data_IF_290185720406
#
_entry.id   IF_290185720406
#
_cell.length_a   1.000
_cell.length_b   1.000
_cell.length_c   1.000
_cell.angle_alpha   90.00
_cell.angle_beta   90.00
_cell.angle_gamma   90.00
#
_symmetry.space_group_name_H-M   'P 1'
#
loop_
_entity.id
_entity.type
_entity.pdbx_description
1 polymer ?
#
# COMPACT_ATOMS: atom_id res chain seq x y z
N UNK A 1 -71.29 -54.06 -38.47
CA UNK A 1 -70.06 -53.77 -37.58
C UNK A 1 -70.88 -52.68 -36.64
N UNK A 2 -70.28 -52.93 -35.42
CA UNK A 2 -71.02 -51.64 -33.91
C UNK A 2 -70.26 -50.48 -34.08
N UNK A 3 -70.66 -49.74 -33.96
CA UNK A 3 -70.05 -48.26 -33.82
C UNK A 3 -68.99 -48.13 -33.41
N UNK A 4 -68.00 -47.14 -33.59
CA UNK A 4 -66.60 -46.99 -32.80
C UNK A 4 -67.00 -46.06 -31.31
N UNK A 5 -66.38 -46.23 -30.09
CA UNK A 5 -66.38 -45.84 -28.88
C UNK A 5 -66.09 -44.56 -28.81
N UNK A 6 -66.98 -44.09 -27.93
CA UNK A 6 -66.84 -42.57 -27.92
C UNK A 6 -65.04 -42.06 -26.94
N UNK A 7 -64.64 -40.79 -27.68
CA UNK A 7 -63.21 -40.61 -27.26
C UNK A 7 -63.51 -40.46 -25.26
N UNK A 8 -62.15 -40.51 -25.20
CA UNK A 8 -61.97 -40.64 -23.04
C UNK A 8 -62.26 -39.26 -22.82
N UNK A 9 -62.49 -39.02 -21.35
CA UNK A 9 -62.60 -37.65 -20.72
C UNK A 9 -61.57 -37.12 -20.83
N UNK A 10 -61.81 -35.48 -21.32
CA UNK A 10 -60.56 -34.54 -20.87
C UNK A 10 -59.75 -34.61 -19.99
N UNK A 11 -58.39 -34.15 -19.50
CA UNK A 11 -58.04 -34.12 -18.05
C UNK A 11 -58.37 -32.98 -17.41
N UNK A 12 -58.20 -32.83 -16.43
CA UNK A 12 -58.34 -31.62 -15.16
C UNK A 12 -57.68 -30.55 -15.53
N UNK A 13 -58.05 -29.25 -15.02
CA UNK A 13 -57.05 -28.23 -15.09
C UNK A 13 -55.62 -28.51 -13.99
N UNK A 14 -54.75 -27.61 -14.57
CA UNK A 14 -53.53 -27.99 -13.90
C UNK A 14 -53.74 -26.40 -12.68
N UNK A 15 -53.00 -27.10 -11.50
CA UNK A 15 -53.42 -26.06 -10.40
C UNK A 15 -52.55 -25.08 -10.32
N UNK A 16 -52.97 -23.45 -9.58
CA UNK A 16 -52.20 -22.33 -9.71
C UNK A 16 -50.42 -22.32 -9.46
N UNK A 17 -49.89 -21.62 -10.53
CA UNK A 17 -48.22 -21.58 -10.25
C UNK A 17 -48.47 -20.38 -8.70
N UNK A 18 -47.17 -21.21 -8.03
CA UNK A 18 -47.02 -19.72 -6.80
C UNK A 18 -46.37 -18.36 -7.22
N UNK A 19 -46.78 -17.34 -6.67
CA UNK A 19 -45.75 -16.18 -7.29
C UNK A 19 -44.78 -15.90 -7.46
N UNK A 20 -44.04 -15.72 -8.54
CA UNK A 20 -42.51 -15.35 -8.37
C UNK A 20 -41.51 -14.47 -7.21
N UNK A 21 -40.53 -14.68 -7.25
CA UNK A 21 -40.01 -14.07 -5.85
C UNK A 21 -39.59 -12.89 -7.33
N UNK A 22 -39.26 -11.60 -6.58
CA UNK A 22 -38.49 -10.71 -6.97
C UNK A 22 -37.15 -10.56 -7.49
N UNK A 23 -36.66 -9.94 -8.49
CA UNK A 23 -35.24 -10.06 -8.82
C UNK A 23 -34.33 -9.33 -7.46
N UNK A 24 -32.99 -10.17 -7.05
CA UNK A 24 -32.41 -9.17 -6.06
C UNK A 24 -31.16 -8.15 -6.84
N UNK A 25 -30.99 -6.99 -6.06
CA UNK A 25 -30.37 -5.98 -6.92
C UNK A 25 -29.39 -6.74 -7.22
N UNK A 26 -28.34 -5.68 -8.54
CA UNK A 26 -26.91 -6.30 -8.63
C UNK A 26 -26.00 -5.80 -7.35
N UNK A 27 -24.88 -6.30 -7.55
CA UNK A 27 -23.87 -6.54 -6.87
C UNK A 27 -22.81 -4.94 -6.84
N UNK A 28 -22.69 -3.97 -6.05
CA UNK A 28 -21.84 -2.90 -5.89
C UNK A 28 -20.68 -3.52 -6.51
N UNK A 29 -20.32 -2.40 -7.19
CA UNK A 29 -19.02 -2.18 -8.45
C UNK A 29 -17.52 -2.21 -7.37
N UNK A 30 -17.05 -3.15 -7.48
CA UNK A 30 -15.54 -2.61 -6.44
C UNK A 30 -14.62 -1.57 -6.58
N UNK A 31 -14.39 -0.74 -5.14
CA UNK A 31 -13.81 0.69 -5.42
C UNK A 31 -12.94 0.75 -6.42
N UNK A 32 -12.26 1.41 -7.00
CA UNK A 32 -11.55 2.13 -7.49
C UNK A 32 -9.68 2.12 -6.98
N UNK A 33 -8.88 1.43 -7.45
CA UNK A 33 -7.61 2.13 -6.65
C UNK A 33 -7.29 3.24 -6.98
N UNK A 34 -6.26 3.78 -6.11
CA UNK A 34 -6.04 5.70 -5.76
C UNK A 34 -5.03 5.44 -7.03
N UNK A 35 -5.38 6.67 -7.91
CA UNK A 35 -3.92 7.08 -8.70
C UNK A 35 -2.74 7.07 -8.44
N UNK A 36 -2.18 5.67 -8.79
CA UNK A 36 -0.49 4.98 -8.48
C UNK A 36 0.37 6.48 -9.51
N UNK A 37 0.78 7.12 -8.63
CA UNK A 37 1.72 8.05 -9.17
C UNK A 37 2.67 7.41 -9.42
N UNK A 38 3.44 7.02 -10.85
CA UNK A 38 4.96 6.73 -10.98
C UNK A 38 5.75 6.83 -9.58
N UNK A 39 6.24 5.64 -8.79
CA UNK A 39 7.17 6.58 -7.67
C UNK A 39 8.61 6.54 -8.49
N UNK A 40 9.43 8.23 -8.18
CA UNK A 40 10.57 7.99 -9.28
C UNK A 40 11.86 6.89 -8.67
N UNK A 41 12.47 6.94 -9.65
CA UNK A 41 13.33 5.43 -9.40
C UNK A 41 14.30 5.79 -8.35
N UNK A 42 13.74 4.76 -7.67
CA UNK A 42 14.55 4.64 -6.06
C UNK A 42 15.70 3.97 -6.67
N UNK A 43 16.97 5.48 -6.66
CA UNK A 43 18.53 4.94 -6.67
C UNK A 43 18.58 4.53 -5.02
N UNK A 44 19.95 3.27 -5.25
CA UNK A 44 20.40 2.84 -4.16
C UNK A 44 20.74 3.90 -3.47
N UNK A 45 20.72 4.22 -2.00
CA UNK A 45 21.17 5.10 -1.37
C UNK A 45 22.18 4.09 -0.80
N UNK A 46 23.55 4.66 -0.80
CA UNK A 46 24.86 3.55 0.05
C UNK A 46 24.41 3.53 1.54
N UNK A 47 24.20 2.68 2.12
CA UNK A 47 24.33 2.62 3.54
C UNK A 47 25.96 3.03 4.40
N UNK A 48 25.62 4.15 5.01
CA UNK A 48 27.52 4.06 5.41
C UNK A 48 27.36 3.48 7.14
N UNK A 49 26.05 3.50 7.98
CA UNK A 49 26.18 2.59 9.42
C UNK A 49 24.61 2.28 9.31
N UNK A 50 24.83 1.15 9.40
CA UNK A 50 24.00 -0.04 9.84
C UNK A 50 23.71 -0.24 11.43
N UNK A 51 22.17 -0.20 11.69
CA UNK A 51 21.76 -0.64 13.11
C UNK A 51 22.52 0.67 13.82
N UNK A 52 22.22 2.19 13.83
CA UNK A 52 22.72 2.88 14.37
C UNK A 52 21.62 4.26 13.77
N UNK A 53 21.47 5.31 14.78
CA UNK A 53 21.43 6.60 14.22
C UNK A 53 22.49 7.34 14.33
N UNK A 54 22.38 8.73 13.56
CA UNK A 54 23.17 10.00 13.72
C UNK A 54 23.23 10.23 14.76
N UNK A 55 25.19 10.51 15.00
CA UNK A 55 24.89 11.52 16.85
C UNK A 55 24.47 12.77 17.09
N UNK A 56 24.21 12.93 15.99
CA UNK A 56 23.23 14.13 15.92
C UNK A 56 22.55 14.48 14.40
N UNK A 57 21.04 15.04 15.37
CA UNK A 57 19.87 15.05 13.78
C UNK A 57 19.83 16.35 13.97
N UNK A 58 19.42 17.24 12.28
CA UNK A 58 19.08 18.36 11.84
C UNK A 58 17.31 18.00 12.82
N UNK A 59 16.82 19.07 12.91
CA UNK A 59 15.39 19.77 12.89
C UNK A 59 15.05 20.58 11.81
N UNK A 60 13.69 20.58 10.92
CA UNK A 60 12.80 19.51 11.27
C UNK A 60 12.91 18.27 10.87
N UNK A 61 12.26 17.22 11.10
CA UNK A 61 12.53 16.19 10.39
C UNK A 61 11.91 16.04 9.03
N UNK A 62 12.31 15.34 7.74
CA UNK A 62 11.95 15.72 6.55
C UNK A 62 10.96 15.04 6.40
N UNK A 63 10.24 13.77 6.96
CA UNK A 63 8.82 13.73 6.66
C UNK A 63 8.95 12.00 7.37
N UNK A 64 8.16 11.11 6.25
CA UNK A 64 8.06 9.83 6.95
C UNK A 64 7.65 9.09 5.11
N UNK A 65 8.54 8.47 5.22
CA UNK A 65 9.18 7.69 3.63
C UNK A 65 9.08 6.33 3.93
N UNK A 66 8.31 5.75 2.64
CA UNK A 66 7.96 4.31 2.77
C UNK A 66 9.58 2.94 2.77
N UNK A 67 10.84 4.01 2.28
CA UNK A 67 11.96 3.45 1.83
C UNK A 67 12.65 4.55 2.29
N UNK A 68 14.15 3.56 2.38
CA UNK A 68 15.17 4.67 2.77
C UNK A 68 15.70 5.75 1.11
N UNK A 69 15.35 4.98 -0.29
CA UNK A 69 15.56 5.91 -1.52
C UNK A 69 15.03 7.11 -1.53
N UNK A 70 13.47 6.53 -1.16
CA UNK A 70 12.19 7.79 -1.31
C UNK A 70 12.93 8.89 -0.21
N UNK A 71 13.46 8.77 1.23
CA UNK A 71 14.10 9.33 2.00
C UNK A 71 15.10 10.26 1.47
N UNK A 72 15.80 9.39 1.12
CA UNK A 72 16.81 10.34 -0.05
C UNK A 72 17.01 11.36 -0.97
N UNK A 73 16.10 11.10 -1.58
CA UNK A 73 15.67 11.61 -2.99
C UNK A 73 15.23 13.22 -2.36
N UNK A 74 14.66 13.32 -0.84
CA UNK A 74 14.29 14.58 -0.13
C UNK A 74 15.50 15.07 0.04
N UNK A 75 16.49 13.88 0.95
CA UNK A 75 17.51 14.94 1.75
C UNK A 75 18.43 15.25 1.01
N UNK A 76 18.71 14.98 -0.18
CA UNK A 76 19.75 15.04 -1.33
C UNK A 76 19.85 17.02 -0.76
N UNK A 77 18.77 17.19 -1.33
CA UNK A 77 18.42 18.72 -1.20
C UNK A 77 18.79 19.19 0.24
N UNK A 78 18.72 18.74 1.32
CA UNK A 78 18.86 19.12 2.38
C UNK A 78 20.30 19.17 3.38
N UNK A 79 20.79 18.05 2.78
CA UNK A 79 21.96 17.29 3.70
C UNK A 79 22.92 16.11 2.89
N UNK A 80 24.19 15.97 3.41
CA UNK A 80 25.03 14.89 2.80
C UNK A 80 24.90 13.47 3.22
N UNK A 81 23.67 13.35 4.99
CA UNK A 81 23.56 12.26 5.21
C UNK A 81 22.30 11.96 6.10
N UNK A 82 21.65 11.59 6.13
CA UNK A 82 20.43 10.98 6.42
C UNK A 82 20.58 9.64 7.12
N UNK A 83 19.29 9.82 8.24
CA UNK A 83 19.16 8.76 8.43
C UNK A 83 17.53 8.29 8.54
N UNK A 84 17.57 6.61 8.00
CA UNK A 84 15.90 6.42 7.92
C UNK A 84 15.62 5.28 8.74
N UNK A 85 14.67 4.84 9.47
CA UNK A 85 14.42 3.86 10.05
C UNK A 85 12.94 2.83 9.34
N UNK A 86 13.67 1.37 8.68
CA UNK A 86 12.78 0.36 8.42
C UNK A 86 11.40 -0.20 9.26
N UNK A 87 11.86 0.57 10.89
CA UNK A 87 10.69 0.01 11.42
C UNK A 87 9.61 0.83 11.48
N UNK A 88 9.06 1.26 10.42
CA UNK A 88 7.94 1.77 10.53
C UNK A 88 7.68 2.66 11.44
N UNK A 89 8.22 3.66 12.11
CA UNK A 89 7.66 4.91 12.94
C UNK A 89 6.67 5.53 12.58
N UNK A 90 5.77 5.64 13.01
CA UNK A 90 4.44 6.22 12.05
C UNK A 90 4.78 7.86 12.26
N UNK A 91 5.82 8.87 12.43
CA UNK A 91 6.19 10.15 12.68
C UNK A 91 7.60 10.63 12.44
N UNK A 92 8.79 9.71 12.13
CA UNK A 92 9.65 10.22 11.89
C UNK A 92 11.00 9.08 11.27
N UNK A 93 10.48 8.55 10.55
CA UNK A 93 11.61 7.96 9.72
C UNK A 93 12.46 8.26 8.93
N UNK A 94 12.60 9.75 8.99
CA UNK A 94 13.57 10.13 7.77
C UNK A 94 13.94 11.60 8.41
N UNK A 95 15.29 11.87 8.43
CA UNK A 95 16.08 12.89 9.20
C UNK A 95 17.35 13.19 8.54
N UNK A 96 17.73 14.48 8.57
CA UNK A 96 19.34 14.62 8.07
C UNK A 96 20.13 14.79 9.60
N UNK A 97 21.29 13.89 9.15
CA UNK A 97 22.06 14.53 9.96
C UNK A 97 22.78 15.09 10.22
N UNK A 98 23.72 15.89 11.25
CA UNK A 98 24.40 17.14 11.38
C UNK A 98 25.25 17.03 10.85
N UNK A 99 26.18 17.85 9.91
CA UNK A 99 27.89 17.57 9.45
C UNK A 99 28.47 17.11 10.30
N UNK A 100 29.16 16.02 9.47
CA UNK A 100 30.00 15.51 10.63
C UNK A 100 29.66 14.76 12.17
N UNK A 101 28.14 14.47 12.10
CA UNK A 101 27.34 13.77 12.86
C UNK A 101 26.40 12.70 12.38
N UNK A 102 27.41 12.04 11.64
CA UNK A 102 26.54 11.03 10.67
C UNK A 102 27.23 9.89 11.45
N UNK A 103 27.95 9.75 12.16
CA UNK A 103 28.88 8.94 13.03
C UNK A 103 28.36 9.13 14.70
N UNK A 104 28.91 8.23 15.34
CA UNK A 104 28.53 8.66 16.72
C UNK A 104 27.62 8.47 17.54
N UNK A 105 26.41 8.44 17.05
CA UNK A 105 25.32 7.85 17.53
C UNK A 105 24.73 6.72 18.32
N UNK A 106 23.71 6.74 18.64
CA UNK A 106 23.61 4.90 19.31
C UNK A 106 23.62 4.19 18.70
N UNK A 107 23.70 2.99 18.81
CA UNK A 107 23.35 1.51 18.39
C UNK A 107 21.92 1.50 18.41
N UNK A 108 21.06 1.13 17.52
CA UNK A 108 19.95 0.61 17.77
C UNK A 108 19.81 0.09 15.63
N UNK A 109 19.13 -1.35 16.18
CA UNK A 109 18.49 -1.85 14.97
C UNK A 109 17.30 -1.13 14.23
N UNK A 110 16.97 -0.11 15.00
CA UNK A 110 16.04 0.62 14.08
C UNK A 110 16.48 1.76 13.42
N UNK A 111 17.59 2.00 12.67
CA UNK A 111 17.99 2.83 12.38
C UNK A 111 19.43 2.69 11.69
N UNK A 112 19.38 2.89 10.19
CA UNK A 112 20.58 3.16 9.44
C UNK A 112 20.79 4.63 9.17
N UNK A 113 21.87 4.71 8.94
CA UNK A 113 22.63 5.65 8.31
C UNK A 113 23.02 5.53 6.62
N UNK A 114 22.47 6.60 6.16
CA UNK A 114 22.61 6.55 4.45
C UNK A 114 23.48 7.97 3.99
N UNK A 115 24.52 8.20 3.14
CA UNK A 115 25.06 8.85 2.60
C UNK A 115 24.21 9.15 1.41
N UNK A 116 23.73 10.48 0.89
CA UNK A 116 23.17 10.59 -0.32
C UNK A 116 24.50 10.99 -1.56
N UNK A 117 24.28 10.67 -2.57
CA UNK A 117 25.03 10.67 -3.73
C UNK A 117 24.53 11.78 -4.66
N UNK A 118 25.71 12.83 -4.61
CA UNK A 118 24.96 14.01 -5.71
C UNK A 118 25.34 13.44 -7.42
N UNK A 119 24.45 13.63 -8.35
CA UNK A 119 24.98 13.43 -9.54
C UNK A 119 24.31 14.78 -9.96
#
# INVERSE_FOLDING_TARGET
SPPPSPPPPSPPPSPPQPPSRPPLPPPAPPPVPPPQIPAPPSLPTPTVFYGRGCGSQLSPPIGIFEDAPSCGAVAIHNCTHFMWSPTQYKYWDCRCCAIGREDGGILNVHWNVYSVDWI
#
